data_IF_955513382428
#
_entry.id   IF_955513382428
#
_cell.length_a   1.000
_cell.length_b   1.000
_cell.length_c   1.000
_cell.angle_alpha   90.00
_cell.angle_beta   90.00
_cell.angle_gamma   90.00
#
_symmetry.space_group_name_H-M   'P 1'
#
loop_
_entity.id
_entity.type
_entity.pdbx_description
1 polymer ?
#
# COMPACT_ATOMS: atom_id res chain seq x y z
N UNK A 1 -10.14 13.95 -0.76
CA UNK A 1 -9.77 12.44 -0.41
C UNK A 1 -7.89 12.75 -0.82
N UNK A 2 -7.41 12.04 0.25
CA UNK A 2 -5.82 12.20 0.09
C UNK A 2 -5.44 11.04 -1.28
N UNK A 3 -4.47 11.49 -2.07
CA UNK A 3 -4.06 10.97 -3.04
C UNK A 3 -2.69 10.50 -3.12
N UNK A 4 -2.55 9.17 -3.57
CA UNK A 4 -1.20 8.39 -3.41
C UNK A 4 -0.83 7.86 -4.38
N UNK A 5 0.42 7.62 -4.45
CA UNK A 5 0.98 6.87 -5.84
C UNK A 5 1.31 5.21 -5.61
N UNK A 6 0.82 4.68 -6.85
CA UNK A 6 0.55 3.07 -6.46
C UNK A 6 2.44 2.68 -6.34
N UNK A 7 3.19 3.68 -6.60
CA UNK A 7 4.55 3.09 -6.46
C UNK A 7 5.58 4.04 -5.93
N UNK A 8 4.54 4.68 -4.81
CA UNK A 8 5.44 4.90 -3.32
C UNK A 8 5.56 3.96 -2.36
N UNK A 9 6.72 4.38 -2.03
CA UNK A 9 6.88 2.42 -0.81
C UNK A 9 5.95 2.67 0.08
N UNK A 10 6.00 1.30 0.90
CA UNK A 10 4.98 1.13 2.17
C UNK A 10 5.33 1.93 3.01
N UNK A 11 6.49 2.03 3.76
CA UNK A 11 7.45 3.00 4.40
C UNK A 11 7.12 4.42 4.42
N UNK A 12 7.22 4.87 3.11
CA UNK A 12 7.02 6.49 2.73
C UNK A 12 5.08 6.47 3.26
N UNK A 13 4.47 5.40 2.58
CA UNK A 13 3.09 5.74 2.59
C UNK A 13 2.66 6.00 4.49
N UNK A 14 2.79 4.97 4.71
CA UNK A 14 3.02 4.81 6.66
C UNK A 14 3.35 6.04 7.44
N UNK A 15 4.82 5.94 6.78
CA UNK A 15 5.20 7.14 7.60
C UNK A 15 4.17 8.38 7.59
N UNK A 16 3.93 8.73 6.30
CA UNK A 16 2.82 9.99 6.06
C UNK A 16 1.43 9.99 6.60
N UNK A 17 1.28 8.65 6.39
CA UNK A 17 -0.28 8.38 7.25
C UNK A 17 -0.48 6.91 7.68
N UNK A 18 0.18 7.15 8.92
CA UNK A 18 -0.06 6.13 9.90
C UNK A 18 -1.15 5.21 9.79
N UNK A 19 -2.45 5.71 9.33
CA UNK A 19 -3.59 5.08 8.86
C UNK A 19 -3.56 3.57 8.10
N UNK A 20 -2.27 3.70 7.15
CA UNK A 20 -2.31 2.73 5.64
C UNK A 20 -1.88 1.46 6.54
N UNK A 21 -1.41 1.70 7.11
CA UNK A 21 -1.08 -0.25 8.01
C UNK A 21 -2.13 -0.54 7.93
N UNK A 22 -2.98 0.15 9.17
CA UNK A 22 -4.48 -1.06 9.16
C UNK A 22 -5.11 -0.61 7.91
N UNK A 23 -5.20 0.07 6.62
CA UNK A 23 -5.78 -0.42 5.83
C UNK A 23 -5.04 -1.64 4.77
N UNK A 24 -3.39 -1.41 4.73
CA UNK A 24 -2.70 -3.01 4.30
C UNK A 24 -2.94 -4.17 4.73
N UNK A 25 -3.39 -4.17 5.91
CA UNK A 25 -3.63 -5.40 6.50
C UNK A 25 -4.86 -5.72 6.25
N UNK A 26 -6.39 -4.96 5.86
CA UNK A 26 -7.63 -5.15 5.25
C UNK A 26 -7.14 -6.05 3.85
N UNK A 27 -6.79 -5.26 3.64
CA UNK A 27 -6.44 -5.79 2.42
C UNK A 27 -5.83 -6.95 2.23
N UNK A 28 -5.31 -7.56 3.14
CA UNK A 28 -4.47 -8.88 3.51
C UNK A 28 -2.92 -8.57 3.89
N UNK A 29 -2.07 -7.44 3.81
CA UNK A 29 -0.92 -7.36 4.21
C UNK A 29 -0.31 -7.35 4.81
N UNK A 30 -0.38 -8.35 5.66
CA UNK A 30 -0.52 -8.80 7.41
C UNK A 30 1.10 -7.89 7.86
N UNK A 31 2.09 -8.96 6.69
CA UNK A 31 3.44 -8.56 7.47
C UNK A 31 4.29 -7.56 7.33
N UNK A 32 4.15 -7.29 6.28
CA UNK A 32 4.69 -6.00 5.51
C UNK A 32 4.06 -4.82 6.97
N UNK A 33 3.32 -4.45 7.63
CA UNK A 33 2.96 -3.77 8.66
C UNK A 33 3.98 -3.55 9.57
N UNK A 34 4.16 -4.78 9.82
CA UNK A 34 4.96 -4.73 11.52
C UNK A 34 6.27 -4.09 11.32
N UNK A 35 6.88 -3.41 12.23
CA UNK A 35 8.18 -2.41 12.27
C UNK A 35 9.20 -3.09 12.12
N UNK A 36 9.77 -4.20 12.25
CA UNK A 36 11.11 -4.63 11.70
C UNK A 36 10.79 -4.63 10.05
N UNK A 37 9.53 -5.16 9.66
CA UNK A 37 9.37 -5.54 7.95
C UNK A 37 9.19 -4.35 7.01
N UNK A 38 8.34 -3.40 7.76
CA UNK A 38 8.30 -2.00 7.52
C UNK A 38 9.64 -1.50 7.29
N UNK A 39 10.31 -1.67 8.05
CA UNK A 39 11.83 -0.62 7.94
C UNK A 39 13.13 -1.73 6.85
N UNK A 40 12.63 -2.53 6.50
CA UNK A 40 13.20 -3.74 5.71
C UNK A 40 12.57 -3.67 4.13
N UNK A 41 11.69 -4.62 4.10
CA UNK A 41 11.03 -4.85 2.67
C UNK A 41 10.15 -3.49 2.30
N UNK A 42 9.80 -2.94 3.23
CA UNK A 42 8.33 -1.71 3.61
C UNK A 42 9.40 -0.60 2.81
N UNK A 43 10.79 -0.64 2.48
CA UNK A 43 11.61 0.24 1.93
C UNK A 43 11.64 -0.31 0.30
N UNK A 44 11.42 -1.23 0.17
CA UNK A 44 11.42 -1.59 -1.44
C UNK A 44 10.19 -2.25 -2.00
N UNK A 45 9.08 -2.34 -1.19
CA UNK A 45 7.84 -2.36 -1.61
C UNK A 45 6.68 -1.56 -2.05
N UNK A 46 5.86 -1.59 -2.93
CA UNK A 46 5.22 -0.75 -3.07
C UNK A 46 3.96 -1.72 -3.18
N UNK A 47 3.13 -0.76 -3.99
CA UNK A 47 1.52 -1.41 -3.88
C UNK A 47 1.04 -2.19 -4.82
N UNK A 48 1.82 -1.84 -6.24
CA UNK A 48 2.24 -2.33 -7.50
C UNK A 48 2.72 -3.82 -7.53
N UNK A 49 3.84 -4.21 -6.90
CA UNK A 49 4.84 -5.06 -6.25
C UNK A 49 3.98 -5.74 -5.46
N UNK A 50 3.11 -5.74 -4.16
CA UNK A 50 2.08 -6.07 -3.52
C UNK A 50 1.15 -6.96 -3.63
N UNK A 51 0.44 -6.11 -5.27
CA UNK A 51 -0.36 -7.10 -5.77
C UNK A 51 0.34 -7.79 -6.83
N UNK A 52 1.32 -8.00 -7.16
CA UNK A 52 1.68 -8.90 -7.91
C UNK A 52 2.30 -10.13 -6.93
N UNK A 53 2.51 -9.35 -6.26
CA UNK A 53 3.51 -10.90 -5.31
C UNK A 53 2.50 -12.00 -4.19
N UNK A 54 1.48 -10.89 -3.87
CA UNK A 54 -0.04 -11.61 -2.94
C UNK A 54 -0.92 -12.13 -3.90
N UNK A 55 -1.36 -11.77 -4.99
CA UNK A 55 -1.91 -12.24 -6.17
C UNK A 55 -3.20 -11.48 -5.43
N UNK A 56 -3.37 -10.33 -4.94
CA UNK A 56 -4.73 -9.45 -4.81
C UNK A 56 -4.60 -8.72 -5.88
N UNK A 57 -6.09 -8.55 -6.49
CA UNK A 57 -6.86 -7.64 -7.46
C UNK A 57 -6.45 -6.51 -7.03
N UNK A 58 -6.16 -5.78 -8.16
CA UNK A 58 -5.65 -4.15 -8.19
C UNK A 58 -7.08 -3.44 -7.79
N UNK A 59 -8.46 -3.87 -8.16
CA UNK A 59 -9.95 -3.54 -7.53
C UNK A 59 -9.56 -2.96 -6.58
N UNK A 60 -9.28 -3.97 -5.30
CA UNK A 60 -9.48 -4.52 -4.04
C UNK A 60 -8.77 -3.41 -3.20
N UNK A 61 -7.69 -3.16 -3.79
CA UNK A 61 -6.28 -2.02 -3.30
C UNK A 61 -7.07 -0.80 -3.12
N UNK A 62 -7.63 -0.65 -4.35
CA UNK A 62 -8.44 0.26 -4.78
C UNK A 62 -9.89 1.13 -3.59
N UNK A 63 -10.35 -0.43 -3.84
CA UNK A 63 -11.67 0.15 -3.14
C UNK A 63 -11.46 -0.04 -1.58
N UNK A 64 -10.94 -0.73 -1.00
CA UNK A 64 -10.12 -0.70 0.69
C UNK A 64 -9.41 0.91 0.97
N UNK A 65 -8.53 1.27 -0.23
CA UNK A 65 -8.20 2.33 0.17
C UNK A 65 -9.11 3.91 -0.03
N UNK A 66 -10.12 3.63 -0.86
CA UNK A 66 -11.39 4.30 -0.95
C UNK A 66 -12.23 4.65 0.31
N UNK A 67 -12.29 3.13 1.23
CA UNK A 67 -13.19 3.56 1.96
C UNK A 67 -12.39 4.21 3.32
N UNK A 68 -11.35 4.49 3.19
CA UNK A 68 -10.64 5.27 4.26
C UNK A 68 -9.98 6.39 3.96
N UNK A 69 -10.84 7.14 2.85
CA UNK A 69 -10.71 8.18 2.17
C UNK A 69 -9.34 8.75 1.52
N UNK A 70 -8.50 8.02 0.61
CA UNK A 70 -7.64 7.32 -0.40
C UNK A 70 -7.87 7.16 -1.64
N UNK A 71 -7.23 7.72 -2.70
CA UNK A 71 -7.25 7.51 -3.98
C UNK A 71 -6.01 7.39 -4.12
N UNK A 72 -5.82 5.85 -4.71
CA UNK A 72 -4.60 5.19 -5.18
C UNK A 72 -4.37 5.96 -6.99
N UNK A 73 -3.63 6.57 -6.89
CA UNK A 73 -3.11 6.73 -8.46
C UNK A 73 -2.48 5.42 -9.54
N UNK A 74 -2.43 5.09 -9.94
CA UNK A 74 -1.87 4.22 -10.54
C UNK A 74 -0.74 4.27 -11.23
N UNK A 75 0.60 4.63 -11.13
CA UNK A 75 1.35 5.03 -12.27
C UNK A 75 1.88 3.90 -13.30
N UNK A 76 2.12 4.30 -14.60
CA UNK A 76 2.24 3.56 -15.19
C UNK A 76 3.34 3.83 -16.37
N UNK A 77 4.89 2.85 -16.91
CA UNK A 77 5.63 3.39 -17.16
C UNK A 77 5.50 2.97 -18.90
N UNK A 78 5.62 4.08 -19.35
CA UNK A 78 5.87 3.78 -20.70
C UNK A 78 7.23 2.96 -21.62
#
# INVERSE_FOLDING_TARGET
MEKISSKETIYNLVSKYPIVAVVMEEIGFKDITKPMMLQTAGKYMNLEKGSQIKGIPWAQIEKVFAEHGFIVEREEEK
#
